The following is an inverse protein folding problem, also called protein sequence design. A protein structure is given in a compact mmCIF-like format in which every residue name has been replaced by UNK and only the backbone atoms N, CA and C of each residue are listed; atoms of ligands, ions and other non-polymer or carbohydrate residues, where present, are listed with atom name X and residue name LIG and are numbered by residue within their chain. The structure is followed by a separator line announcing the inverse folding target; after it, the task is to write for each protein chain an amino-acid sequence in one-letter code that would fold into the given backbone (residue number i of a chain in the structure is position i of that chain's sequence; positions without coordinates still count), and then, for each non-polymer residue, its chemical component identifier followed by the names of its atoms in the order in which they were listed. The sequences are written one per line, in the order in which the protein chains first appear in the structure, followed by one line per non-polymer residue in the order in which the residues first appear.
data_IF_815567444824
#
_entry.id   IF_815567444824
#
_cell.length_a   1.000
_cell.length_b   1.000
_cell.length_c   1.000
_cell.angle_alpha   90.00
_cell.angle_beta   90.00
_cell.angle_gamma   90.00
#
_symmetry.space_group_name_H-M   'P 1'
#
loop_
_entity.id
_entity.type
_entity.pdbx_description
1 polymer ?
#
# COMPACT_ATOMS: atom_id res chain seq x y z
N UNK A 1 -19.73 29.28 -23.24
CA UNK A 1 -20.97 29.08 -22.98
C UNK A 1 -20.56 28.96 -21.39
N UNK A 2 -20.90 29.42 -20.51
CA UNK A 2 -20.27 29.20 -19.14
C UNK A 2 -22.11 29.46 -17.95
N UNK A 3 -22.18 28.17 -17.87
CA UNK A 3 -23.03 28.25 -16.66
C UNK A 3 -22.25 27.93 -15.27
N UNK A 4 -22.69 29.32 -14.51
CA UNK A 4 -22.48 29.34 -12.99
C UNK A 4 -23.73 29.18 -12.57
N UNK A 5 -23.66 27.70 -11.67
CA UNK A 5 -24.32 27.31 -10.83
C UNK A 5 -23.82 28.26 -9.22
N UNK A 6 -24.87 29.06 -9.54
CA UNK A 6 -24.42 30.25 -7.80
C UNK A 6 -25.58 29.33 -6.74
N UNK A 7 -24.69 28.53 -6.27
CA UNK A 7 -25.43 28.21 -4.97
C UNK A 7 -26.09 28.86 -3.99
N UNK A 8 -27.63 29.60 -4.29
CA UNK A 8 -27.73 30.28 -3.14
C UNK A 8 -27.59 29.92 -1.34
N UNK A 9 -26.98 29.74 -0.49
CA UNK A 9 -26.83 29.38 0.42
C UNK A 9 -27.55 30.43 1.46
N UNK A 10 -28.76 29.90 1.16
CA UNK A 10 -30.00 30.90 1.90
C UNK A 10 -29.70 30.65 3.44
N UNK A 11 -29.32 31.41 3.82
CA UNK A 11 -29.56 32.10 5.63
C UNK A 11 -30.61 31.35 5.75
N UNK A 12 -30.42 30.52 6.78
CA UNK A 12 -31.03 29.72 8.11
C UNK A 12 -30.79 30.31 9.20
N UNK A 13 -30.37 31.75 9.53
CA UNK A 13 -30.40 32.36 10.76
C UNK A 13 -31.75 31.62 11.43
N UNK A 14 -31.37 30.92 11.96
CA UNK A 14 -32.89 30.82 13.11
C UNK A 14 -32.39 31.79 14.34
N UNK A 15 -33.25 32.86 14.51
CA UNK A 15 -33.87 33.65 15.57
C UNK A 15 -34.07 32.96 16.65
N UNK A 16 -33.13 32.49 17.52
CA UNK A 16 -33.43 31.61 18.56
C UNK A 16 -33.63 32.83 19.66
N UNK A 17 -34.87 32.62 20.44
CA UNK A 17 -34.85 34.00 21.06
C UNK A 17 -33.29 33.65 22.44
N UNK A 18 -32.93 34.55 22.68
CA UNK A 18 -31.60 34.57 23.62
C UNK A 18 -32.20 35.11 25.10
N UNK A 19 -32.78 33.90 25.82
CA UNK A 19 -32.73 34.62 27.29
C UNK A 19 -30.74 33.84 28.07
N UNK A 20 -30.76 34.63 28.24
CA UNK A 20 -29.14 34.88 28.97
C UNK A 20 -28.40 33.36 29.10
N UNK A 21 -28.22 32.57 28.58
CA UNK A 21 -27.54 30.93 28.75
C UNK A 21 -27.34 31.14 30.39
N UNK A 22 -27.89 30.47 31.51
CA UNK A 22 -27.32 30.54 32.67
C UNK A 22 -26.08 29.78 32.61
N UNK A 23 -25.20 30.43 33.59
CA UNK A 23 -23.57 29.34 33.52
C UNK A 23 -23.51 28.45 33.37
N UNK A 24 -24.64 27.65 34.32
CA UNK A 24 -24.59 26.07 34.46
C UNK A 24 -25.17 25.53 33.10
N UNK A 25 -25.99 26.24 32.06
CA UNK A 25 -26.24 24.80 31.05
C UNK A 25 -24.85 25.42 30.01
N UNK A 26 -23.85 26.20 30.14
CA UNK A 26 -23.10 26.05 29.31
C UNK A 26 -22.35 25.11 29.33
N UNK A 27 -22.03 24.95 30.61
CA UNK A 27 -20.71 23.67 31.20
C UNK A 27 -21.65 22.44 31.11
N UNK A 28 -22.84 22.47 31.17
CA UNK A 28 -23.76 20.65 30.02
C UNK A 28 -23.89 20.91 29.24
N UNK A 29 -24.05 21.91 28.18
CA UNK A 29 -23.37 21.97 27.13
C UNK A 29 -22.39 21.43 26.83
N UNK A 30 -21.21 22.36 27.35
CA UNK A 30 -19.90 21.80 26.96
C UNK A 30 -19.39 19.85 27.08
N UNK A 31 -19.85 19.60 27.90
CA UNK A 31 -19.77 18.44 28.40
C UNK A 31 -20.40 17.48 27.21
N UNK A 32 -21.80 17.94 26.89
CA UNK A 32 -22.27 17.22 26.11
C UNK A 32 -21.90 17.13 24.75
N UNK A 33 -21.10 18.06 24.15
CA UNK A 33 -20.47 18.45 22.91
C UNK A 33 -19.19 17.62 23.11
N UNK A 34 -18.74 17.50 24.18
CA UNK A 34 -17.36 16.52 23.99
C UNK A 34 -17.65 15.09 24.19
N UNK A 35 -18.78 14.23 24.26
CA UNK A 35 -19.28 13.27 24.25
C UNK A 35 -19.96 13.02 23.24
N UNK A 36 -20.64 14.27 22.33
CA UNK A 36 -20.77 14.05 20.50
C UNK A 36 -19.36 13.84 19.88
N UNK A 37 -18.50 14.61 20.40
CA UNK A 37 -17.03 14.45 19.88
C UNK A 37 -16.48 13.26 19.92
N UNK A 38 -16.51 12.84 21.19
CA UNK A 38 -16.14 11.47 21.64
C UNK A 38 -16.41 10.30 20.83
N UNK A 39 -17.72 10.02 20.91
CA UNK A 39 -18.36 9.39 19.98
C UNK A 39 -17.74 9.17 18.15
N UNK A 40 -18.10 10.64 17.98
CA UNK A 40 -17.85 10.96 16.48
C UNK A 40 -15.89 10.46 15.98
N UNK A 41 -15.42 10.92 16.69
CA UNK A 41 -13.62 10.63 17.13
C UNK A 41 -13.08 9.23 17.11
N UNK A 42 -14.04 8.87 17.71
CA UNK A 42 -13.93 6.77 18.31
C UNK A 42 -14.18 6.20 16.92
N UNK A 43 -15.45 6.81 16.52
CA UNK A 43 -16.23 6.07 15.04
C UNK A 43 -15.09 6.20 13.97
N UNK A 44 -15.13 7.45 13.61
CA UNK A 44 -13.98 7.67 12.42
C UNK A 44 -12.41 7.03 12.40
N UNK A 45 -12.20 7.20 13.58
CA UNK A 45 -10.97 6.29 14.32
C UNK A 45 -10.90 5.07 14.08
N UNK A 46 -12.19 4.07 13.96
CA UNK A 46 -12.54 2.60 14.23
C UNK A 46 -12.42 2.44 12.80
N UNK A 47 -13.75 3.22 11.99
CA UNK A 47 -13.45 3.37 10.33
C UNK A 47 -11.86 3.12 9.80
N UNK A 48 -11.09 4.29 10.01
CA UNK A 48 -9.81 4.21 9.48
C UNK A 48 -8.83 3.28 9.90
N UNK A 49 -8.83 3.08 10.88
CA UNK A 49 -8.23 1.55 11.65
C UNK A 49 -8.77 0.03 10.57
N UNK A 50 -9.68 0.20 10.35
CA UNK A 50 -10.38 -1.12 9.99
C UNK A 50 -9.83 -0.97 8.22
N UNK A 51 -9.74 0.32 7.58
CA UNK A 51 -9.85 0.43 6.11
C UNK A 51 -7.98 -0.04 6.09
N UNK A 52 -7.25 1.02 7.35
CA UNK A 52 -5.90 0.91 7.11
C UNK A 52 -5.49 -0.74 7.10
N UNK A 53 -6.18 -1.12 7.88
CA UNK A 53 -5.99 -2.96 8.07
C UNK A 53 -6.31 -3.64 6.81
N UNK A 54 -7.50 -3.76 6.07
CA UNK A 54 -8.00 -3.89 5.01
C UNK A 54 -6.61 -3.62 3.57
N UNK A 55 -6.41 -2.46 3.72
CA UNK A 55 -5.30 -1.78 2.66
C UNK A 55 -4.12 -2.81 2.79
N UNK A 56 -3.50 -3.24 3.98
CA UNK A 56 -2.19 -4.24 4.56
C UNK A 56 -2.35 -5.71 3.65
N UNK A 57 -3.96 -5.44 3.78
CA UNK A 57 -4.03 -7.55 3.36
C UNK A 57 -4.41 -7.48 2.44
N UNK A 58 -4.77 -6.87 1.51
CA UNK A 58 -4.91 -6.07 0.02
C UNK A 58 -3.72 -6.25 -0.89
N UNK A 59 -2.77 -5.52 -0.39
CA UNK A 59 -1.33 -5.26 -0.65
C UNK A 59 -0.66 -6.72 -0.73
N UNK A 60 -0.93 -7.49 0.15
CA UNK A 60 -0.24 -8.43 0.75
C UNK A 60 -1.08 -9.87 -0.21
N UNK A 61 -2.07 -10.21 -0.94
CA UNK A 61 -2.38 -10.79 -1.30
C UNK A 61 -2.46 -10.50 -3.11
N UNK A 62 -1.97 -8.91 -3.38
CA UNK A 62 -1.79 -8.76 -4.86
C UNK A 62 -0.49 -9.12 -4.87
N UNK A 63 0.34 -8.61 -4.15
CA UNK A 63 1.47 -8.75 -3.98
C UNK A 63 2.06 -10.36 -4.34
N UNK A 64 1.36 -11.14 -3.42
CA UNK A 64 1.39 -12.69 -3.73
C UNK A 64 1.43 -13.26 -4.89
N UNK A 65 -0.06 -12.48 -5.36
CA UNK A 65 -0.43 -13.07 -6.97
C UNK A 65 0.76 -13.11 -7.78
N UNK A 66 0.67 -11.38 -7.93
CA UNK A 66 2.36 -10.72 -8.74
C UNK A 66 3.01 -11.86 -8.75
N UNK A 67 4.01 -12.51 -7.42
CA UNK A 67 4.84 -13.77 -7.17
C UNK A 67 5.02 -14.93 -8.01
N UNK A 68 3.40 -15.20 -7.53
CA UNK A 68 3.02 -16.27 -8.21
C UNK A 68 2.82 -16.43 -9.77
N UNK A 69 2.76 -15.35 -10.43
CA UNK A 69 2.58 -15.12 -11.67
C UNK A 69 4.01 -15.36 -12.74
N UNK A 70 4.58 -14.49 -12.05
CA UNK A 70 6.00 -14.07 -12.39
C UNK A 70 6.89 -15.60 -12.25
N UNK A 71 6.92 -16.35 -11.16
CA UNK A 71 7.39 -17.34 -11.00
C UNK A 71 7.04 -18.41 -12.31
N UNK A 72 5.32 -18.98 -12.15
CA UNK A 72 4.68 -19.39 -13.79
C UNK A 72 5.89 -18.62 -15.13
N UNK A 73 5.45 -17.39 -15.16
CA UNK A 73 6.41 -17.05 -15.97
C UNK A 73 7.75 -17.85 -16.45
N UNK A 74 9.04 -17.21 -15.63
CA UNK A 74 9.75 -18.32 -15.15
C UNK A 74 9.94 -19.56 -15.88
N UNK A 75 9.26 -19.84 -15.25
CA UNK A 75 8.94 -21.51 -15.53
C UNK A 75 8.76 -22.06 -16.36
N UNK A 76 7.26 -21.10 -17.38
CA UNK A 76 7.32 -21.34 -18.79
C UNK A 76 8.74 -21.51 -19.84
N UNK A 77 8.83 -20.28 -19.46
CA UNK A 77 10.39 -19.84 -20.11
C UNK A 77 11.32 -20.88 -19.91
N UNK A 78 11.52 -21.15 -19.23
CA UNK A 78 12.14 -22.59 -18.62
C UNK A 78 12.65 -23.58 -19.14
N UNK A 79 11.14 -24.12 -19.53
CA UNK A 79 10.61 -25.36 -20.14
C UNK A 79 10.77 -25.10 -22.03
N UNK A 80 10.71 -23.99 -21.98
CA UNK A 80 11.19 -23.27 -23.75
C UNK A 80 12.15 -23.20 -23.70
N UNK A 81 13.27 -22.81 -23.07
CA UNK A 81 14.45 -22.87 -23.34
C UNK A 81 15.42 -24.14 -22.74
N UNK A 82 14.56 -25.23 -22.06
CA UNK A 82 15.24 -26.55 -22.09
C UNK A 82 14.50 -28.02 -23.14
N UNK A 83 13.45 -27.26 -23.99
CA UNK A 83 12.98 -28.08 -24.94
C UNK A 83 14.16 -27.49 -26.85
N UNK A 84 13.97 -26.18 -26.33
CA UNK A 84 15.28 -25.80 -27.44
C UNK A 84 16.72 -26.50 -27.17
N UNK A 85 17.31 -26.42 -26.15
CA UNK A 85 18.16 -26.98 -25.76
C UNK A 85 17.94 -28.45 -25.79
N UNK A 86 17.32 -29.32 -25.76
CA UNK A 86 17.11 -30.71 -26.20
C UNK A 86 17.00 -31.08 -27.83
N UNK A 87 16.77 -30.17 -28.72
CA UNK A 87 16.64 -30.19 -29.92
C UNK A 87 17.99 -29.53 -30.26
N UNK A 88 18.57 -29.08 -30.00
CA UNK A 88 20.03 -28.52 -30.16
C UNK A 88 21.42 -30.07 -30.03
N UNK A 89 20.84 -30.48 -28.90
CA UNK A 89 21.42 -31.87 -28.53
C UNK A 89 21.61 -33.31 -29.48
N UNK A 90 19.73 -33.55 -29.61
CA UNK A 90 19.07 -34.22 -30.88
C UNK A 90 20.06 -34.22 -31.92
N UNK A 91 19.82 -32.75 -32.23
CA UNK A 91 20.30 -32.48 -34.38
C UNK A 91 22.01 -33.14 -33.90
N UNK A 92 23.41 -32.61 -33.09
CA UNK A 92 24.24 -32.97 -32.72
C UNK A 92 24.37 -34.44 -32.72
N UNK A 93 23.87 -35.13 -31.80
CA UNK A 93 23.86 -36.27 -32.05
C UNK A 93 23.53 -37.24 -33.17
N UNK A 94 21.89 -36.59 -33.75
CA UNK A 94 22.08 -37.05 -35.19
C UNK A 94 23.45 -36.78 -36.27
N UNK A 95 23.90 -35.68 -36.17
CA UNK A 95 25.16 -35.62 -37.15
C UNK A 95 26.22 -36.08 -36.48
N UNK A 96 26.36 -36.91 -35.40
CA UNK A 96 27.36 -37.76 -35.19
C UNK A 96 28.36 -36.72 -34.34
N UNK A 97 28.05 -35.76 -33.50
CA UNK A 97 28.96 -34.53 -33.19
C UNK A 97 28.55 -34.60 -31.45
N UNK A 98 29.78 -34.66 -30.97
CA UNK A 98 30.21 -33.92 -29.45
C UNK A 98 30.36 -33.16 -29.23
N UNK A 99 29.29 -32.53 -28.74
CA UNK A 99 28.78 -31.19 -28.04
C UNK A 99 29.13 -30.79 -26.92
N UNK A 100 29.58 -31.78 -26.10
CA UNK A 100 30.04 -31.80 -24.07
C UNK A 100 30.57 -30.18 -24.09
N UNK A 101 31.69 -29.93 -25.10
CA UNK A 101 32.14 -28.69 -24.64
C UNK A 101 31.33 -27.49 -24.88
N UNK A 102 30.23 -27.63 -25.31
CA UNK A 102 29.46 -26.54 -25.37
C UNK A 102 28.56 -26.39 -24.40
N UNK A 103 27.81 -27.40 -23.62
CA UNK A 103 26.87 -27.55 -23.03
C UNK A 103 27.52 -27.84 -21.59
N UNK A 104 28.21 -28.24 -20.79
CA UNK A 104 28.68 -28.63 -19.70
C UNK A 104 28.73 -27.96 -18.46
N UNK A 105 29.24 -26.56 -19.08
CA UNK A 105 29.16 -25.61 -17.88
C UNK A 105 27.70 -24.69 -18.23
N UNK A 106 27.16 -24.68 -19.09
CA UNK A 106 25.80 -23.76 -19.34
C UNK A 106 24.74 -24.25 -19.60
N UNK A 107 24.72 -25.81 -19.29
CA UNK A 107 23.44 -26.43 -18.76
C UNK A 107 23.20 -26.01 -16.99
N UNK A 108 23.85 -26.34 -16.37
CA UNK A 108 23.91 -25.98 -14.89
C UNK A 108 23.46 -24.71 -14.82
N UNK A 109 23.71 -23.36 -14.89
CA UNK A 109 23.92 -22.64 -15.34
C UNK A 109 22.71 -22.09 -15.63
N UNK A 110 21.95 -22.48 -17.05
CA UNK A 110 20.26 -22.09 -17.51
C UNK A 110 20.07 -23.22 -15.77
N UNK A 111 20.10 -24.18 -15.78
CA UNK A 111 19.08 -24.94 -15.12
C UNK A 111 18.89 -24.29 -13.38
N UNK A 112 20.14 -23.39 -13.22
CA UNK A 112 19.96 -22.86 -12.09
C UNK A 112 19.87 -21.14 -11.35
N UNK A 113 19.44 -20.79 -13.15
CA UNK A 113 18.65 -19.31 -13.19
C UNK A 113 17.69 -19.17 -12.91
N UNK A 114 16.25 -20.15 -12.99
CA UNK A 114 14.99 -20.39 -12.30
C UNK A 114 14.88 -19.97 -11.12
N UNK A 115 15.83 -20.48 -10.14
CA UNK A 115 15.80 -20.49 -8.76
C UNK A 115 16.24 -19.22 -8.37
N UNK A 116 17.43 -18.61 -8.64
CA UNK A 116 18.12 -17.48 -8.71
C UNK A 116 17.10 -16.27 -8.66
N UNK A 117 16.32 -16.10 -9.76
CA UNK A 117 15.77 -15.65 -10.07
C UNK A 117 14.43 -15.25 -9.08
N UNK A 118 13.58 -16.40 -8.90
CA UNK A 118 12.98 -16.69 -7.56
C UNK A 118 13.18 -16.10 -6.31
N UNK A 119 14.57 -16.20 -6.06
CA UNK A 119 14.64 -15.21 -4.70
C UNK A 119 14.46 -13.88 -4.82
N UNK A 120 15.19 -13.07 -5.70
CA UNK A 120 15.24 -11.99 -6.45
C UNK A 120 13.92 -11.08 -6.66
N UNK A 121 12.95 -11.55 -7.02
CA UNK A 121 11.85 -11.44 -6.80
C UNK A 121 10.87 -11.89 -5.34
N UNK A 122 11.16 -12.54 -4.78
CA UNK A 122 10.76 -12.73 -3.21
C UNK A 122 11.83 -11.99 -2.10
N UNK A 123 13.13 -11.22 -2.66
CA UNK A 123 13.67 -10.78 -1.79
C UNK A 123 13.27 -8.81 -2.49
N UNK A 124 12.98 -8.62 -3.52
CA UNK A 124 12.30 -7.22 -3.76
C UNK A 124 10.86 -7.00 -3.30
N UNK A 125 9.94 -7.72 -3.34
CA UNK A 125 9.08 -7.98 -2.94
C UNK A 125 8.81 -7.79 -1.24
N UNK A 126 9.75 -8.65 -0.68
CA UNK A 126 9.58 -8.59 0.54
C UNK A 126 10.39 -7.32 0.93
N UNK A 127 10.66 -6.45 0.65
CA UNK A 127 11.17 -5.11 0.80
C UNK A 127 10.04 -4.22 0.29
N UNK A 128 9.19 -4.47 -0.68
CA UNK A 128 8.46 -3.42 -1.18
C UNK A 128 6.61 -3.92 0.46
N UNK A 129 6.82 -4.92 0.83
CA UNK A 129 5.80 -5.50 1.88
C UNK A 129 6.17 -4.73 3.06
N UNK A 130 7.69 -4.84 3.22
CA UNK A 130 8.08 -4.07 4.48
C UNK A 130 7.16 -2.40 4.54
N UNK A 131 7.50 -1.59 3.58
CA UNK A 131 7.43 -0.51 3.08
C UNK A 131 5.97 -0.06 3.01
N UNK A 132 5.26 -1.14 2.63
CA UNK A 132 3.51 -1.11 2.51
C UNK A 132 3.33 -0.80 4.23
N UNK A 133 3.72 -1.88 4.98
CA UNK A 133 3.67 -2.67 6.83
C UNK A 133 3.92 -0.88 7.44
N UNK A 134 5.10 -0.55 6.85
CA UNK A 134 5.48 0.66 7.82
C UNK A 134 4.54 2.10 7.16
N UNK A 135 3.77 2.20 6.18
CA UNK A 135 3.21 3.53 5.76
C UNK A 135 1.52 3.03 6.65
N UNK A 136 1.31 1.69 6.72
CA UNK A 136 -0.19 1.65 7.24
C UNK A 136 0.09 1.42 8.73
N UNK A 137 1.45 1.02 9.50
CA UNK A 137 1.48 1.24 10.63
C UNK A 137 1.71 2.90 11.25
N UNK A 138 2.35 4.05 10.34
CA UNK A 138 2.33 5.09 10.75
C UNK A 138 1.24 5.83 10.77
N UNK A 139 0.33 5.49 9.90
CA UNK A 139 -0.69 5.96 9.41
C UNK A 139 -1.41 5.89 10.18
N UNK A 140 -1.69 4.82 10.96
CA UNK A 140 -2.48 3.92 12.32
C UNK A 140 -2.11 4.97 13.68
N UNK A 141 -0.61 4.85 13.79
CA UNK A 141 -0.16 5.55 14.87
C UNK A 141 -0.36 7.07 15.03
N UNK A 142 -0.78 7.52 13.77
CA UNK A 142 -1.14 9.31 13.58
C UNK A 142 -2.61 9.47 13.86
N UNK A 143 -3.51 8.68 13.00
CA UNK A 143 -4.83 8.19 13.99
C UNK A 143 -4.84 8.28 15.75
N UNK A 144 -4.26 7.11 15.83
CA UNK A 144 -4.37 6.93 17.26
C UNK A 144 -4.26 8.04 18.17
N UNK A 145 -3.17 8.63 17.65
CA UNK A 145 -2.45 10.28 18.90
C UNK A 145 -3.58 11.38 18.64
N UNK A 146 -4.42 11.03 17.48
CA UNK A 146 -6.18 12.25 17.63
C UNK A 146 -6.62 12.09 18.72
N UNK A 147 -6.71 11.25 19.32
CA UNK A 147 -7.55 10.68 20.55
C UNK A 147 -7.30 11.04 21.96
N UNK A 148 -5.78 11.93 21.80
CA UNK A 148 -5.20 12.68 23.10
C UNK A 148 -5.78 13.96 22.93
N UNK A 149 -6.21 14.47 21.97
CA UNK A 149 -6.88 15.66 21.68
C UNK A 149 -8.21 15.55 22.71
N UNK A 150 -9.00 14.91 22.24
CA UNK A 150 -10.38 14.39 22.68
C UNK A 150 -10.22 14.66 24.18
N UNK A 151 -8.99 13.69 24.62
CA UNK A 151 -8.90 13.47 26.23
C UNK A 151 -8.58 14.94 27.23
N UNK A 152 -7.89 15.67 26.42
CA UNK A 152 -7.40 17.07 26.64
C UNK A 152 -8.59 17.62 27.09
N UNK A 153 -9.43 18.13 25.84
CA UNK A 153 -10.63 18.83 26.29
C UNK A 153 -11.43 18.36 27.56
N UNK A 154 -11.54 16.88 27.53
CA UNK A 154 -12.34 16.47 28.87
C UNK A 154 -11.37 16.50 30.34
N UNK A 155 -9.94 17.15 30.33
CA UNK A 155 -9.17 17.26 31.17
C UNK A 155 -9.17 19.41 31.30
N UNK A 156 -9.70 19.43 30.27
CA UNK A 156 -9.61 21.14 30.28
C UNK A 156 -11.06 21.56 30.77
N UNK A 157 -11.78 20.74 30.10
CA UNK A 157 -13.17 21.04 31.14
C UNK A 157 -12.94 20.77 32.43
N UNK A 158 -12.91 19.78 33.00
CA UNK A 158 -12.89 19.69 34.49
C UNK A 158 -11.68 20.33 35.51
N UNK A 159 -10.86 21.11 34.41
CA UNK A 159 -10.29 22.37 35.10
C UNK A 159 -11.18 23.63 35.31
N UNK A 160 -11.87 23.54 34.07
CA UNK A 160 -12.48 24.93 34.00
C UNK A 160 -14.56 25.39 34.40
N UNK A 161 -14.66 23.96 35.45
CA UNK A 161 -15.99 23.69 35.80
C UNK A 161 -16.95 25.02 36.34
N UNK A 162 -15.69 25.71 37.54
CA UNK A 162 -15.99 26.71 38.07
C UNK A 162 -15.89 28.31 37.80
N UNK A 163 -15.10 28.00 36.39
CA UNK A 163 -14.89 29.41 35.96
C UNK A 163 -15.54 29.51 34.01
N UNK A 164 -16.59 30.44 34.17
CA UNK A 164 -17.23 30.34 32.74
C UNK A 164 -17.10 31.31 31.84
N UNK A 165 -15.67 31.69 31.81
CA UNK A 165 -15.28 32.19 30.94
C UNK A 165 -13.70 31.58 30.27
N UNK A 166 -13.64 30.62 30.65
CA UNK A 166 -13.16 29.19 30.35
C UNK A 166 -13.59 28.34 29.27
N UNK A 167 -15.29 28.45 29.88
CA UNK A 167 -15.70 26.99 28.97
C UNK A 167 -16.09 27.81 27.71
N UNK A 168 -16.40 29.08 26.90
CA UNK A 168 -16.90 29.61 25.68
C UNK A 168 -15.66 29.39 24.73
N UNK A 169 -14.45 29.34 25.00
CA UNK A 169 -13.19 29.13 24.33
C UNK A 169 -13.29 28.00 23.94
N UNK A 170 -13.20 26.67 24.97
CA UNK A 170 -13.13 25.32 24.63
C UNK A 170 -14.51 24.59 24.03
N UNK A 171 -15.47 25.19 24.09
CA UNK A 171 -17.23 24.89 23.64
C UNK A 171 -16.68 24.86 22.00
N UNK A 172 -16.05 26.44 21.82
CA UNK A 172 -15.67 26.48 20.82
C UNK A 172 -14.92 25.62 20.13
N UNK A 173 -13.90 25.12 20.68
CA UNK A 173 -12.88 24.16 19.85
C UNK A 173 -13.25 22.69 20.51
N UNK A 174 -13.79 22.44 20.76
CA UNK A 174 -14.54 21.23 20.42
C UNK A 174 -15.55 20.91 19.52
N UNK A 175 -16.21 22.28 19.13
CA UNK A 175 -17.23 22.40 18.28
C UNK A 175 -16.65 22.36 16.89
N UNK A 176 -15.28 23.03 17.02
CA UNK A 176 -14.57 22.65 15.65
C UNK A 176 -13.63 21.40 15.52
N UNK A 177 -12.97 20.42 16.39
CA UNK A 177 -12.67 19.32 16.49
C UNK A 177 -13.56 18.45 15.91
N UNK A 178 -14.75 18.40 16.18
CA UNK A 178 -16.07 17.67 15.80
C UNK A 178 -16.06 17.14 14.22
N UNK A 179 -15.89 18.60 13.46
CA UNK A 179 -15.57 18.91 12.00
C UNK A 179 -13.99 18.04 11.84
N UNK A 180 -13.26 18.69 12.51
CA UNK A 180 -11.69 18.40 11.80
C UNK A 180 -11.12 16.89 12.28
N UNK A 181 -11.57 16.44 13.04
CA UNK A 181 -11.16 15.16 13.86
C UNK A 181 -10.82 14.06 12.45
N UNK A 182 -12.91 13.66 12.08
CA UNK A 182 -12.98 13.16 11.31
C UNK A 182 -12.14 13.25 9.87
N UNK A 183 -12.07 14.62 9.55
CA UNK A 183 -11.06 14.82 8.43
C UNK A 183 -10.07 14.35 8.11
N UNK A 184 -9.41 14.98 9.31
CA UNK A 184 -8.03 14.46 9.39
C UNK A 184 -7.94 12.83 9.01
N UNK A 185 -8.71 11.82 10.44
CA UNK A 185 -8.33 10.97 9.90
C UNK A 185 -8.31 10.35 8.20
N UNK A 186 -10.16 10.51 7.75
CA UNK A 186 -9.54 10.19 6.35
C UNK A 186 -8.89 10.77 5.33
N UNK A 187 -8.42 12.41 5.54
CA UNK A 187 -7.24 12.72 5.09
C UNK A 187 -5.91 11.40 4.81
N UNK A 188 -5.64 11.37 6.01
CA UNK A 188 -4.13 10.52 6.73
C UNK A 188 -4.68 9.02 5.70
N UNK A 189 -5.31 8.32 5.97
CA UNK A 189 -6.35 6.84 5.16
C UNK A 189 -5.96 7.14 3.53
N UNK A 190 -6.33 8.26 3.34
CA UNK A 190 -6.70 8.69 1.55
C UNK A 190 -4.72 8.33 1.41
N UNK A 191 -3.84 8.95 2.39
CA UNK A 191 -2.59 9.47 2.05
C UNK A 191 -1.73 7.82 1.80
N UNK A 192 -2.20 7.16 2.94
CA UNK A 192 -2.09 5.81 3.04
C UNK A 192 -2.09 5.02 1.89
N UNK A 193 -3.89 5.31 1.58
CA UNK A 193 -4.01 4.33 0.15
C UNK A 193 -3.24 4.80 -0.90
N UNK A 194 -3.04 6.06 -1.45
CA UNK A 194 -2.35 6.38 -2.46
C UNK A 194 -0.50 6.32 -2.28
N UNK A 195 0.02 5.80 -0.65
CA UNK A 195 1.21 5.29 -1.03
C UNK A 195 1.21 3.90 -1.27
N UNK A 196 0.01 3.27 -0.60
CA UNK A 196 -0.10 1.51 -1.14
C UNK A 196 -0.68 1.78 -2.71
N UNK A 197 -0.90 2.44 -3.50
CA UNK A 197 -1.02 2.25 -4.60
C UNK A 197 0.33 2.08 -5.50
N UNK A 198 1.06 3.09 -5.16
CA UNK A 198 2.56 3.40 -5.63
C UNK A 198 3.64 1.85 -5.42
N UNK A 199 3.45 1.76 -4.27
CA UNK A 199 4.45 0.35 -3.73
C UNK A 199 3.34 -1.03 -4.29
N UNK A 200 1.94 -0.93 -4.99
CA UNK A 200 1.87 -2.18 -6.01
C UNK A 200 2.28 -2.15 -7.35
N UNK A 201 2.35 -0.83 -7.92
CA UNK A 201 3.81 -0.39 -9.00
C UNK A 201 4.88 -0.60 -8.80
N UNK A 202 5.61 -0.91 -7.51
CA UNK A 202 6.37 -1.42 -7.72
C UNK A 202 6.81 -2.52 -7.37
N UNK A 203 5.41 -3.37 -6.78
CA UNK A 203 5.45 -5.01 -6.91
C UNK A 203 5.29 -5.51 -7.90
N UNK A 204 4.93 -4.85 -8.86
CA UNK A 204 4.67 -5.29 -10.50
C UNK A 204 6.31 -5.28 -11.16
N UNK A 205 6.64 -3.74 -10.69
CA UNK A 205 8.30 -3.93 -11.74
C UNK A 205 8.95 -5.08 -10.89
N UNK A 206 9.25 -5.21 -9.50
CA UNK A 206 10.38 -6.26 -8.93
C UNK A 206 10.10 -7.46 -10.27
N UNK A 207 8.62 -8.08 -10.26
CA UNK A 207 8.37 -9.40 -11.06
C UNK A 207 8.80 -9.03 -12.41
N UNK A 208 8.10 -7.86 -12.93
CA UNK A 208 8.62 -7.94 -14.58
C UNK A 208 9.99 -7.91 -14.81
N UNK A 209 10.75 -6.90 -13.55
CA UNK A 209 12.29 -7.11 -14.49
C UNK A 209 12.85 -8.75 -14.49
N UNK A 210 12.53 -8.74 -13.07
CA UNK A 210 13.50 -10.20 -12.97
C UNK A 210 12.92 -11.36 -14.00
N UNK A 211 11.45 -11.24 -14.35
CA UNK A 211 11.27 -12.03 -15.53
C UNK A 211 12.03 -11.32 -17.09
N UNK A 212 12.06 -10.63 -16.65
CA UNK A 212 13.14 -9.76 -18.36
C UNK A 212 14.02 -10.22 -18.35
N UNK A 213 15.07 -9.91 -17.12
CA UNK A 213 16.41 -10.11 -16.73
C UNK A 213 16.39 -11.83 -17.03
N UNK A 214 15.65 -12.65 -16.58
CA UNK A 214 16.02 -13.76 -16.53
C UNK A 214 15.75 -14.39 -18.23
N UNK A 215 14.52 -13.54 -18.88
CA UNK A 215 14.73 -14.44 -19.84
C UNK A 215 16.39 -13.88 -21.08
N UNK A 216 16.57 -12.90 -20.59
CA UNK A 216 17.84 -12.27 -21.63
C UNK A 216 18.80 -13.31 -21.55
N UNK A 217 19.25 -13.30 -19.81
CA UNK A 217 20.31 -14.08 -19.24
C UNK A 217 19.94 -15.83 -20.34
N UNK A 218 18.98 -16.47 -19.40
CA UNK A 218 19.26 -17.74 -20.41
C UNK A 218 18.56 -17.93 -22.00
N UNK A 219 18.31 -16.51 -22.87
CA UNK A 219 18.18 -16.76 -24.14
C UNK A 219 20.04 -16.62 -24.49
N UNK A 220 20.46 -15.25 -23.90
CA UNK A 220 22.06 -15.37 -24.52
C UNK A 220 22.79 -16.65 -24.32
N UNK A 221 22.50 -17.27 -22.60
CA UNK A 221 23.24 -18.82 -22.79
C UNK A 221 22.84 -19.83 -23.94
N UNK A 222 21.91 -19.83 -24.33
CA UNK A 222 21.36 -21.05 -25.27
C UNK A 222 21.89 -20.34 -26.61
N UNK A 223 21.70 -18.88 -26.96
CA UNK A 223 22.35 -18.26 -28.39
C UNK A 223 23.58 -19.04 -28.50
N UNK A 224 25.01 -18.77 -27.06
CA UNK A 224 25.93 -19.42 -27.15
C UNK A 224 26.30 -20.95 -26.83
N UNK A 225 25.37 -21.17 -26.72
CA UNK A 225 25.46 -22.67 -27.16
C UNK A 225 24.96 -23.04 -28.54
N UNK A 226 24.22 -22.70 -29.33
CA UNK A 226 23.59 -23.09 -30.28
C UNK A 226 24.53 -22.25 -31.69
N UNK A 227 25.49 -21.33 -31.27
CA UNK A 227 26.67 -21.18 -32.10
C UNK A 227 28.00 -22.19 -32.05
N UNK A 228 27.97 -22.20 -30.73
CA UNK A 228 29.30 -23.56 -30.03
C UNK A 228 28.86 -24.48 -31.18
N UNK A 229 27.64 -24.74 -31.02
CA UNK A 229 26.90 -25.96 -31.41
C UNK A 229 27.28 -26.33 -33.29
N UNK A 230 26.89 -24.78 -33.92
CA UNK A 230 27.03 -24.66 -35.32
C UNK A 230 28.29 -24.97 -35.98
N UNK A 231 28.93 -23.75 -34.98
CA UNK A 231 30.63 -24.70 -35.18
C UNK A 231 31.21 -25.92 -35.44
N UNK A 232 30.58 -26.97 -34.53
CA UNK A 232 31.09 -28.23 -34.61
C UNK A 232 30.42 -28.86 -35.21
N UNK A 233 29.27 -28.51 -36.04
CA UNK A 233 28.33 -29.51 -37.20
C UNK A 233 28.44 -28.97 -38.59
N UNK A 234 29.08 -27.89 -38.64
CA UNK A 234 29.06 -27.36 -39.84
C UNK A 234 28.34 -27.21 -40.89
#
# INVERSE_FOLDING_TARGET
MAKQSLIIFCILFLVINASDPEPRDLVEEAYQQLFELQNIAYGEIFVGRDRLQHLQREFGDDAQKVAQKANLDIEQEHETINIQLTTIKDLALSAGKDISSCTNNREDLLNSLPANYNEQISSCMAGVAQLAATAVTDSRYFIDILINKVHQFGYQLDLCYENFECISPLLTQILLERVRIPQVVREEVQNCETIISELELSVQNCADESVAEYTVEASGILAEITDCVDEIIG
#
